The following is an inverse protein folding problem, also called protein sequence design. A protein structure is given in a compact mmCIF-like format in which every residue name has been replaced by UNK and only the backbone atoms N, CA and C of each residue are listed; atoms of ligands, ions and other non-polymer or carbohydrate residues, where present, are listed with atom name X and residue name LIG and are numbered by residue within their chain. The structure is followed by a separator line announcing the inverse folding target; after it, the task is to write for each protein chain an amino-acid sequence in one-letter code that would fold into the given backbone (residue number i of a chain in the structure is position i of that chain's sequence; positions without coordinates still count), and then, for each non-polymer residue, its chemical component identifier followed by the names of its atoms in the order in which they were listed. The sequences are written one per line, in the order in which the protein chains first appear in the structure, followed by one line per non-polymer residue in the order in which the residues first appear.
data_IF_307402372975
#
_entry.id   IF_307402372975
#
_cell.length_a   1.000
_cell.length_b   1.000
_cell.length_c   1.000
_cell.angle_alpha   90.00
_cell.angle_beta   90.00
_cell.angle_gamma   90.00
#
_symmetry.space_group_name_H-M   'P 1'
#
loop_
_entity.id
_entity.type
_entity.pdbx_description
1 polymer ?
#
# COMPACT_ATOMS: atom_id res chain seq x y z
N UNK A 1 -0.99 -15.74 24.60
CA UNK A 1 -1.74 -14.60 24.11
C UNK A 1 -1.71 -13.68 22.92
N UNK A 2 -0.91 -14.98 21.97
CA UNK A 2 -0.68 -14.10 20.61
C UNK A 2 -1.92 -13.78 19.53
N UNK A 3 -2.62 -14.50 19.55
CA UNK A 3 -3.91 -14.48 18.99
C UNK A 3 -4.68 -13.33 19.12
N UNK A 4 -5.02 -12.65 20.12
CA UNK A 4 -5.98 -11.41 20.31
C UNK A 4 -4.57 -10.45 19.37
N UNK A 5 -3.68 -10.32 19.77
CA UNK A 5 -2.58 -9.15 18.98
C UNK A 5 -2.33 -9.23 17.12
N UNK A 6 -2.70 -10.66 16.78
CA UNK A 6 -2.58 -10.94 15.72
C UNK A 6 -4.13 -10.23 14.74
N UNK A 7 -5.04 -10.41 15.48
CA UNK A 7 -6.90 -9.88 14.91
C UNK A 7 -6.49 -8.86 14.58
N UNK A 8 -6.28 -7.83 16.28
CA UNK A 8 -5.73 -6.33 16.22
C UNK A 8 -4.95 -5.64 15.13
N UNK A 9 -4.00 -6.51 14.76
CA UNK A 9 -2.79 -5.81 13.80
C UNK A 9 -3.44 -6.07 11.99
N UNK A 10 -4.58 -6.94 12.25
CA UNK A 10 -4.64 -7.28 10.61
C UNK A 10 -6.04 -6.56 10.65
N UNK A 11 -7.34 -6.08 11.56
CA UNK A 11 -8.17 -5.09 11.97
C UNK A 11 -7.36 -3.80 11.57
N UNK A 12 -6.32 -3.46 11.90
CA UNK A 12 -5.38 -2.02 11.96
C UNK A 12 -4.85 -1.98 10.34
N UNK A 13 -4.10 -2.74 9.72
CA UNK A 13 -4.52 -3.02 8.27
C UNK A 13 -5.29 -2.75 7.51
N UNK A 14 -6.37 -3.24 7.84
CA UNK A 14 -7.82 -2.93 6.67
C UNK A 14 -7.80 -1.76 7.29
N UNK A 15 -7.72 -0.68 8.43
CA UNK A 15 -8.15 0.59 8.02
C UNK A 15 -7.08 1.59 7.80
N UNK A 16 -6.10 1.30 7.89
CA UNK A 16 -5.07 2.12 7.12
C UNK A 16 -5.42 1.74 5.52
N UNK A 17 -5.48 0.83 5.14
CA UNK A 17 -5.87 -0.04 3.91
C UNK A 17 -7.09 1.36 3.16
N UNK A 18 -7.75 1.37 4.16
CA UNK A 18 -9.32 2.00 3.84
C UNK A 18 -9.30 3.34 4.00
N UNK A 19 -8.38 3.81 5.02
CA UNK A 19 -7.78 5.42 5.22
C UNK A 19 -6.96 5.94 4.12
N UNK A 20 -5.88 4.85 3.31
CA UNK A 20 -4.86 5.57 2.09
C UNK A 20 -6.03 5.54 0.90
N UNK A 21 -6.93 4.12 1.08
CA UNK A 21 -7.66 3.98 -0.34
C UNK A 21 -8.57 5.75 -0.42
N UNK A 22 -9.08 6.03 1.15
CA UNK A 22 -9.65 7.62 0.89
C UNK A 22 -8.92 8.67 1.00
N UNK A 23 -8.01 8.80 1.53
CA UNK A 23 -7.23 9.98 0.89
C UNK A 23 -6.14 10.16 -0.27
N UNK A 24 -6.11 9.23 -1.19
CA UNK A 24 -5.74 9.08 -2.50
C UNK A 24 -6.82 9.34 -3.04
N UNK A 25 -7.99 8.62 -2.81
CA UNK A 25 -9.40 9.35 -3.90
C UNK A 25 -9.88 10.82 -3.48
N UNK A 26 -9.53 11.07 -2.22
CA UNK A 26 -10.30 12.37 -2.02
C UNK A 26 -9.00 13.68 -2.69
N UNK A 27 -7.95 13.22 -2.76
CA UNK A 27 -6.82 14.39 -3.45
C UNK A 27 -6.99 14.29 -4.63
N UNK A 28 -6.82 12.92 -5.65
CA UNK A 28 -6.81 12.23 -6.77
C UNK A 28 -8.69 13.41 -7.24
N UNK A 29 -9.77 13.32 -6.57
CA UNK A 29 -10.76 14.10 -6.90
C UNK A 29 -10.93 15.82 -6.97
N UNK A 30 -9.97 15.97 -6.46
CA UNK A 30 -9.18 17.69 -5.79
C UNK A 30 -8.72 17.77 -6.74
N UNK A 31 -7.83 17.49 -7.68
CA UNK A 31 -6.82 17.81 -8.53
C UNK A 31 -5.69 17.89 -7.90
N UNK A 32 -5.81 17.50 -7.01
CA UNK A 32 -4.64 17.81 -5.68
C UNK A 32 -3.28 16.14 -6.05
N UNK A 33 -1.70 16.81 -5.43
CA UNK A 33 -0.94 15.48 -5.98
C UNK A 33 -2.01 14.28 -4.80
N UNK A 34 -1.88 13.35 -5.06
CA UNK A 34 -2.16 12.10 -4.32
C UNK A 34 -1.80 11.87 -2.83
N UNK A 35 -0.75 12.39 -2.54
CA UNK A 35 0.18 12.86 -1.26
C UNK A 35 -0.08 14.05 -0.83
N UNK A 36 -0.52 14.67 -0.92
CA UNK A 36 -0.82 16.43 -0.75
C UNK A 36 -0.39 16.79 0.44
N UNK A 37 -0.03 17.38 1.01
CA UNK A 37 0.50 17.85 2.26
C UNK A 37 0.57 17.17 3.72
N UNK A 38 -0.15 17.28 4.94
CA UNK A 38 -0.11 16.75 6.02
C UNK A 38 -0.58 14.90 5.77
N UNK A 39 -0.67 14.81 4.72
CA UNK A 39 -1.17 13.55 4.22
C UNK A 39 -0.04 12.49 3.55
N UNK A 40 1.28 13.30 3.43
CA UNK A 40 2.86 12.48 3.13
C UNK A 40 3.22 12.50 4.27
N UNK A 41 3.19 13.01 5.57
CA UNK A 41 3.55 12.69 6.78
C UNK A 41 2.70 11.88 7.63
N UNK A 42 1.44 11.73 7.43
CA UNK A 42 0.06 10.57 7.77
C UNK A 42 0.71 9.41 7.03
N UNK A 43 1.07 9.42 5.92
CA UNK A 43 1.28 7.96 5.05
C UNK A 43 2.45 7.41 5.89
N UNK A 44 3.50 8.48 5.63
CA UNK A 44 5.36 7.75 6.71
C UNK A 44 5.08 7.23 7.77
N UNK A 45 3.97 8.34 8.85
CA UNK A 45 4.16 7.42 10.35
C UNK A 45 3.15 5.89 9.58
N UNK A 46 2.15 6.12 9.26
CA UNK A 46 1.41 4.38 8.99
C UNK A 46 2.13 3.67 8.50
N UNK A 47 2.80 4.22 7.36
CA UNK A 47 3.82 2.86 7.34
C UNK A 47 4.74 2.46 8.05
N UNK A 48 5.07 3.28 8.80
CA UNK A 48 6.10 3.08 9.78
C UNK A 48 5.47 2.17 11.66
N UNK A 49 4.35 2.59 11.74
CA UNK A 49 3.65 1.45 12.46
C UNK A 49 3.07 0.51 11.89
N UNK A 50 2.89 0.15 10.17
CA UNK A 50 2.90 -1.37 9.86
C UNK A 50 4.11 -1.95 10.27
N UNK A 51 5.86 -1.27 9.63
CA UNK A 51 6.52 -2.29 9.95
C UNK A 51 6.77 -2.20 11.27
N UNK A 52 6.52 -1.88 12.45
CA UNK A 52 6.72 -2.25 13.62
C UNK A 52 5.69 -3.25 13.81
N UNK A 53 4.49 -2.89 13.61
CA UNK A 53 3.67 -3.70 13.87
C UNK A 53 3.40 -5.36 13.52
N UNK A 54 4.58 -5.32 12.50
CA UNK A 54 4.71 -6.77 11.73
C UNK A 54 5.65 -7.88 13.27
N UNK A 55 6.57 -7.14 13.61
CA UNK A 55 6.87 -7.51 15.56
C UNK A 55 5.79 -8.70 16.11
N UNK A 56 5.01 -8.40 15.63
CA UNK A 56 3.53 -8.95 16.82
C UNK A 56 3.49 -9.99 16.07
N UNK A 57 3.56 -10.36 14.46
CA UNK A 57 3.19 -11.40 14.23
C UNK A 57 4.58 -12.86 14.50
N UNK A 58 4.43 -13.80 15.02
CA UNK A 58 5.40 -14.43 15.08
C UNK A 58 6.22 -15.39 13.66
N UNK A 59 4.93 -15.75 13.26
CA UNK A 59 5.97 -16.41 12.35
C UNK A 59 5.70 -15.70 10.77
N UNK A 60 7.52 -15.66 10.44
CA UNK A 60 8.04 -14.91 9.36
C UNK A 60 6.63 -14.84 7.96
N UNK A 61 6.47 -16.35 7.71
CA UNK A 61 5.95 -17.38 6.92
C UNK A 61 4.36 -16.16 6.49
N UNK A 62 3.90 -15.61 7.66
CA UNK A 62 2.59 -15.12 8.22
C UNK A 62 3.16 -13.50 7.78
N UNK A 63 3.76 -13.04 7.98
CA UNK A 63 4.25 -11.85 8.01
C UNK A 63 4.35 -10.86 6.80
N UNK A 64 4.96 -12.21 5.75
CA UNK A 64 5.56 -12.00 4.41
C UNK A 64 3.89 -12.00 3.53
N UNK A 65 3.33 -12.86 3.94
CA UNK A 65 1.73 -13.21 3.49
C UNK A 65 1.08 -11.77 4.03
N UNK A 66 0.86 -11.35 4.78
CA UNK A 66 -0.26 -10.20 4.91
C UNK A 66 0.44 -8.95 4.48
N UNK A 67 1.82 -8.78 4.62
CA UNK A 67 2.39 -7.91 3.95
C UNK A 67 2.29 -7.69 2.56
N UNK A 68 1.94 -8.78 1.64
CA UNK A 68 2.27 -9.05 -0.03
C UNK A 68 0.68 -8.74 -0.03
N UNK A 69 -0.43 -9.43 0.60
CA UNK A 69 -1.61 -8.77 0.29
C UNK A 69 -2.12 -7.38 0.64
N UNK A 70 -1.36 -7.11 1.79
CA UNK A 70 -1.70 -5.16 1.61
C UNK A 70 -0.86 -4.51 0.84
N UNK A 71 -0.07 -4.98 0.28
CA UNK A 71 0.40 -4.27 -0.83
C UNK A 71 -0.02 -4.48 -2.27
N UNK A 72 -0.89 -5.92 -2.21
CA UNK A 72 -1.73 -6.25 -3.70
C UNK A 72 -2.88 -5.36 -3.38
N UNK A 73 -3.41 -4.94 -2.27
CA UNK A 73 -4.43 -4.01 -1.95
C UNK A 73 -4.53 -2.95 -2.76
N UNK A 74 -2.92 -2.25 -2.03
CA UNK A 74 -2.81 -0.92 -2.26
C UNK A 74 -2.54 -0.51 -4.40
N UNK A 75 -1.84 -1.52 -4.47
CA UNK A 75 -1.50 -1.61 -6.11
C UNK A 75 -3.17 -1.76 -6.78
N UNK A 76 -4.66 -2.75 -6.52
CA UNK A 76 -5.37 -2.54 -7.04
C UNK A 76 -6.59 -1.22 -7.01
N UNK A 77 -6.06 -0.54 -5.82
CA UNK A 77 -6.30 1.35 -5.66
C UNK A 77 -5.60 1.65 -6.82
N UNK A 78 -4.37 1.84 -7.15
CA UNK A 78 -3.45 2.77 -7.99
C UNK A 78 -3.89 1.63 -9.57
N UNK A 79 -4.65 0.46 -9.57
CA UNK A 79 -5.72 0.40 -11.07
C UNK A 79 -6.40 1.07 -11.11
N UNK A 80 -7.55 0.91 -10.64
CA UNK A 80 -8.74 1.86 -10.51
C UNK A 80 -8.29 2.84 -10.55
N UNK A 81 -7.89 4.11 -10.33
CA UNK A 81 -7.38 5.17 -9.99
C UNK A 81 -6.30 5.30 -11.46
N UNK A 82 -5.94 4.55 -11.63
CA UNK A 82 -5.10 4.79 -13.15
C UNK A 82 -6.12 4.67 -14.44
N UNK A 83 -7.27 3.90 -13.90
CA UNK A 83 -8.47 3.40 -14.98
C UNK A 83 -9.05 4.82 -15.19
N UNK A 84 -9.63 5.48 -14.19
CA UNK A 84 -10.50 5.99 -13.81
C UNK A 84 -9.49 7.64 -14.51
N UNK A 85 -8.47 7.48 -14.44
CA UNK A 85 -7.90 8.90 -14.73
C UNK A 85 -7.34 8.98 -16.37
N UNK A 86 -7.21 7.32 -17.17
CA UNK A 86 -7.52 7.55 -18.18
C UNK A 86 -9.09 7.48 -19.52
N UNK A 87 -9.64 7.55 -18.46
CA UNK A 87 -11.09 7.42 -18.92
C UNK A 87 -11.37 9.15 -19.17
N UNK A 88 -11.17 9.90 -17.75
CA UNK A 88 -11.92 11.23 -17.39
C UNK A 88 -11.44 12.60 -17.15
N UNK A 89 -9.69 12.03 -17.34
CA UNK A 89 -8.90 13.53 -17.51
C UNK A 89 -8.29 13.15 -18.98
N UNK A 90 -7.73 14.58 -19.84
CA UNK A 90 -7.21 14.17 -20.61
C UNK A 90 -5.63 15.61 -20.66
N UNK A 91 -5.10 15.65 -21.54
CA UNK A 91 -3.67 16.58 -21.67
C UNK A 91 -2.69 17.36 -20.36
N UNK A 92 -2.98 17.75 -19.71
CA UNK A 92 -1.82 17.66 -18.78
C UNK A 92 -2.26 16.93 -17.41
N UNK A 93 -3.28 17.24 -17.08
CA UNK A 93 -3.81 16.64 -15.97
C UNK A 93 -3.87 15.06 -15.96
N UNK A 94 -4.49 14.39 -17.11
CA UNK A 94 -4.06 12.59 -17.16
C UNK A 94 -2.20 12.49 -17.07
N UNK A 95 -1.78 13.31 -17.39
CA UNK A 95 -0.24 13.33 -17.50
C UNK A 95 0.34 13.58 -16.43
N UNK A 96 -0.09 14.49 -15.41
CA UNK A 96 0.02 14.66 -14.11
C UNK A 96 -0.02 13.56 -13.31
N UNK A 97 -1.29 12.92 -13.03
CA UNK A 97 -1.55 11.51 -12.21
C UNK A 97 -1.08 10.25 -13.02
N UNK A 98 -0.76 10.39 -13.96
CA UNK A 98 -0.14 9.23 -14.56
C UNK A 98 1.17 8.82 -14.59
N UNK A 99 1.63 9.91 -14.10
CA UNK A 99 3.07 9.93 -13.94
C UNK A 99 3.19 9.74 -11.95
N UNK A 100 2.91 10.41 -11.41
CA UNK A 100 2.14 10.17 -9.87
C UNK A 100 1.88 8.40 -9.73
N UNK A 101 0.68 7.71 -10.70
CA UNK A 101 0.38 6.62 -10.50
C UNK A 101 1.32 5.60 -10.92
N UNK A 102 2.34 5.80 -12.03
CA UNK A 102 3.43 5.23 -12.64
C UNK A 102 4.38 5.26 -11.54
N UNK A 103 5.06 6.51 -10.75
CA UNK A 103 5.87 5.98 -9.63
C UNK A 103 5.46 5.45 -8.66
N UNK A 104 4.15 5.68 -7.50
CA UNK A 104 3.68 4.89 -6.67
C UNK A 104 3.97 3.11 -7.34
N UNK A 105 3.59 2.90 -8.31
CA UNK A 105 3.08 1.60 -8.92
C UNK A 105 4.47 0.93 -8.82
N UNK A 106 5.51 1.24 -9.79
CA UNK A 106 6.77 1.10 -10.22
C UNK A 106 7.58 0.68 -8.25
N UNK A 107 7.13 1.58 -7.26
CA UNK A 107 7.86 1.16 -6.02
C UNK A 107 6.80 0.24 -5.52
N UNK A 108 5.47 -0.29 -5.37
CA UNK A 108 5.08 -0.72 -5.01
C UNK A 108 5.33 -2.59 -5.88
N UNK A 109 5.65 -2.64 -7.22
CA UNK A 109 6.36 -3.65 -7.98
C UNK A 109 7.32 -4.25 -7.56
N UNK A 110 8.56 -3.33 -7.36
CA UNK A 110 9.96 -3.08 -6.49
C UNK A 110 9.50 -3.82 -5.22
N UNK A 111 8.58 -3.64 -4.18
CA UNK A 111 8.55 -4.11 -2.70
C UNK A 111 8.13 -5.86 -2.87
N UNK A 112 6.56 -5.73 -3.98
CA UNK A 112 6.08 -7.27 -4.36
C UNK A 112 7.37 -7.89 -4.67
N UNK A 113 8.21 -7.83 -5.64
CA UNK A 113 9.23 -8.63 -6.09
C UNK A 113 10.50 -8.92 -4.77
N UNK A 114 10.90 -8.26 -4.08
CA UNK A 114 11.13 -8.31 -3.05
C UNK A 114 11.26 -9.43 -1.92
N UNK A 115 9.40 -8.88 -1.72
CA UNK A 115 8.83 -9.90 -0.71
C UNK A 115 8.86 -11.29 -0.96
N UNK A 116 8.30 -11.96 -2.62
CA UNK A 116 8.47 -12.85 -2.98
C UNK A 116 9.87 -13.36 -3.13
N UNK A 117 10.75 -12.95 -3.39
CA UNK A 117 12.07 -13.24 -3.12
C UNK A 117 12.04 -13.77 -2.40
N UNK A 118 12.04 -13.24 -0.76
CA UNK A 118 12.10 -13.67 0.63
C UNK A 118 11.19 -14.78 0.93
N UNK A 119 10.45 -14.55 0.60
CA UNK A 119 9.50 -15.86 0.89
C UNK A 119 9.81 -17.13 0.01
N UNK A 120 10.52 -17.37 -1.01
CA UNK A 120 11.15 -18.36 -1.66
C UNK A 120 12.29 -18.53 -0.55
N UNK A 121 12.86 -17.64 -0.36
CA UNK A 121 14.37 -17.55 0.43
C UNK A 121 14.06 -18.71 1.96
N UNK A 122 12.70 -17.81 2.58
CA UNK A 122 12.15 -18.76 3.78
C UNK A 122 11.49 -19.79 3.39
N UNK A 123 10.80 -19.96 2.50
CA UNK A 123 10.53 -21.54 2.14
C UNK A 123 11.47 -22.69 2.13
N UNK A 124 13.04 -22.25 1.42
CA UNK A 124 13.86 -23.19 1.91
C UNK A 124 14.47 -23.46 2.48
N UNK A 125 14.48 -22.47 3.32
CA UNK A 125 15.32 -22.71 4.37
C UNK A 125 14.76 -22.67 5.67
N UNK A 126 13.41 -23.03 6.01
CA UNK A 126 12.57 -23.53 7.16
C UNK A 126 11.43 -24.33 6.73
#
# INVERSE_FOLDING_TARGET
MVFPMMIIYILFLIFCTLYFTKMICRNYLRGLPLRHGQNEIISTIITLFIIVGQFLIPSIKQKLIIFLIFLLLLLLVYMIIGLHNRTNHSGNELLFFQREIHRDKVYIYLSIGLLLITLVFVYFTT
#
